data_IF_600930008705
#
_entry.id   IF_600930008705
#
_cell.length_a   1.000
_cell.length_b   1.000
_cell.length_c   1.000
_cell.angle_alpha   90.00
_cell.angle_beta   90.00
_cell.angle_gamma   90.00
#
_symmetry.space_group_name_H-M   'P 1'
#
loop_
_entity.id
_entity.type
_entity.pdbx_description
1 polymer ?
#
# COMPACT_ATOMS: atom_id res chain seq x y z
N UNK A 1 1.38 11.70 0.16
CA UNK A 1 0.09 11.77 -0.34
C UNK A 1 -0.18 13.68 -1.33
N UNK A 2 0.33 13.71 -0.63
CA UNK A 2 -0.28 15.29 -1.48
C UNK A 2 0.28 15.72 -3.32
N UNK A 3 1.62 15.14 -3.58
CA UNK A 3 1.91 15.46 -4.77
C UNK A 3 1.15 14.04 -5.68
N UNK A 4 0.63 12.74 -5.39
CA UNK A 4 0.34 12.14 -5.93
C UNK A 4 -1.45 12.67 -6.49
N UNK A 5 -2.35 13.24 -5.25
CA UNK A 5 -3.44 13.97 -5.28
C UNK A 5 -3.54 15.55 -6.38
N UNK A 6 -2.53 15.61 -6.40
CA UNK A 6 -2.01 17.06 -7.11
C UNK A 6 -1.71 16.88 -8.73
N UNK A 7 -1.33 15.69 -8.85
CA UNK A 7 -1.20 15.03 -10.57
C UNK A 7 -2.64 14.29 -11.04
N UNK A 8 -3.58 14.22 -10.02
CA UNK A 8 -5.21 13.24 -10.53
C UNK A 8 -5.05 11.89 -10.00
N UNK A 9 -3.77 11.27 -9.61
CA UNK A 9 -3.72 9.73 -9.19
C UNK A 9 -4.20 9.27 -8.02
N UNK A 10 -5.53 9.29 -7.91
CA UNK A 10 -6.51 8.95 -7.24
C UNK A 10 -6.56 7.71 -6.73
N UNK A 11 -6.75 7.01 -8.22
CA UNK A 11 -6.99 5.47 -8.23
C UNK A 11 -5.91 4.23 -8.35
N UNK A 12 -4.67 4.94 -7.93
CA UNK A 12 -3.56 3.77 -7.70
C UNK A 12 -3.39 3.13 -6.14
N UNK A 13 -3.09 2.25 -6.01
CA UNK A 13 -3.03 1.45 -4.98
C UNK A 13 -1.67 1.83 -4.62
N UNK A 14 -1.55 2.31 -3.42
CA UNK A 14 0.08 2.39 -2.61
C UNK A 14 0.63 1.34 -1.84
N UNK A 15 1.48 1.10 -2.27
CA UNK A 15 2.05 0.21 -0.99
C UNK A 15 3.34 -0.03 -0.80
N UNK A 16 3.65 0.39 1.26
CA UNK A 16 4.61 0.75 1.82
C UNK A 16 5.32 -0.82 1.99
N UNK A 17 6.88 -0.41 2.06
CA UNK A 17 7.07 -1.35 2.56
C UNK A 17 9.03 -1.46 3.00
N UNK A 18 9.82 -2.57 3.64
CA UNK A 18 11.11 -2.19 3.94
C UNK A 18 10.65 -2.30 5.68
N UNK A 19 11.90 -1.75 6.20
CA UNK A 19 11.83 -1.56 7.59
C UNK A 19 11.39 -0.27 8.79
N UNK A 20 10.20 -0.43 8.84
CA UNK A 20 9.47 0.65 9.26
C UNK A 20 9.15 0.76 10.53
N UNK A 21 9.38 2.09 11.94
CA UNK A 21 8.92 1.37 12.77
C UNK A 21 6.99 1.49 12.83
N UNK A 22 6.34 0.77 14.33
CA UNK A 22 5.16 0.42 13.79
C UNK A 22 4.57 1.51 13.95
N UNK A 23 4.19 2.91 15.11
CA UNK A 23 3.95 4.11 14.70
C UNK A 23 3.79 4.90 13.11
N UNK A 24 5.04 4.40 12.70
CA UNK A 24 4.91 5.07 11.04
C UNK A 24 3.71 4.43 10.21
N UNK A 25 3.98 2.99 10.39
CA UNK A 25 2.93 1.87 9.89
C UNK A 25 1.74 2.28 9.98
N UNK A 26 1.03 2.72 11.68
CA UNK A 26 0.06 3.39 11.53
C UNK A 26 -0.17 4.75 11.05
N UNK A 27 0.45 5.78 11.06
CA UNK A 27 0.56 7.16 10.35
C UNK A 27 0.12 6.82 8.69
N UNK A 28 1.11 5.83 8.20
CA UNK A 28 0.82 5.22 6.59
C UNK A 28 -0.42 4.92 6.41
N UNK A 29 -1.05 4.32 6.97
CA UNK A 29 -2.37 3.48 6.93
C UNK A 29 -3.03 4.84 6.75
N UNK A 30 -3.51 5.28 8.03
CA UNK A 30 -4.18 6.65 7.77
C UNK A 30 -4.06 7.47 6.82
N UNK A 31 -3.14 7.98 6.29
CA UNK A 31 -2.91 8.40 5.02
C UNK A 31 -3.17 7.77 3.67
N UNK A 32 -3.57 6.62 3.65
CA UNK A 32 -4.12 6.25 2.51
C UNK A 32 -3.21 5.05 1.87
N UNK A 33 -2.17 4.77 2.70
CA UNK A 33 -1.31 3.68 2.23
C UNK A 33 -2.25 2.25 2.37
N UNK A 34 -2.29 1.47 1.41
CA UNK A 34 -2.98 0.29 1.10
C UNK A 34 -2.40 -1.15 2.01
N UNK A 35 -1.35 -1.20 2.11
CA UNK A 35 -0.97 -2.66 3.00
C UNK A 35 0.65 -1.63 3.15
N UNK A 36 1.09 -1.98 4.29
CA UNK A 36 2.76 -2.00 4.52
C UNK A 36 3.10 -3.32 4.67
N UNK A 37 4.45 -3.91 3.93
CA UNK A 37 5.49 -5.14 3.92
C UNK A 37 6.44 -4.85 4.11
N UNK A 38 6.79 -5.56 5.57
CA UNK A 38 8.19 -5.48 6.27
C UNK A 38 9.09 -6.66 5.94
N UNK A 39 10.32 -6.24 5.84
CA UNK A 39 11.57 -6.67 5.59
C UNK A 39 11.27 -8.46 5.65
N UNK A 40 10.44 -8.98 6.65
CA UNK A 40 10.46 -10.12 6.76
C UNK A 40 9.04 -10.77 5.98
N UNK A 41 8.36 -10.21 5.48
CA UNK A 41 7.42 -10.46 4.34
C UNK A 41 7.48 -11.56 3.54
N UNK A 42 6.98 -12.98 3.44
CA UNK A 42 7.12 -13.66 2.73
C UNK A 42 7.19 -13.66 1.46
N UNK A 43 7.99 -13.90 0.35
CA UNK A 43 7.01 -13.07 -1.35
C UNK A 43 5.58 -13.64 -1.24
N UNK A 44 5.27 -14.86 -1.00
CA UNK A 44 4.04 -15.20 -1.29
C UNK A 44 2.85 -13.93 -0.93
N UNK A 45 3.10 -14.07 0.32
CA UNK A 45 2.15 -12.93 0.87
C UNK A 45 2.34 -11.62 0.16
N UNK A 46 3.12 -11.25 -0.62
CA UNK A 46 3.51 -9.80 -1.19
C UNK A 46 2.39 -9.73 -2.41
N UNK A 47 2.70 -11.19 -2.67
CA UNK A 47 1.90 -11.68 -4.35
C UNK A 47 0.19 -12.00 -4.02
N UNK A 48 0.18 -12.50 -3.26
CA UNK A 48 -1.32 -12.54 -2.57
C UNK A 48 -1.74 -11.19 -2.09
N UNK A 49 -1.28 -10.33 -1.52
CA UNK A 49 -1.87 -9.11 -1.31
C UNK A 49 -1.91 -8.23 -2.46
N UNK A 50 -1.27 -7.92 -3.45
CA UNK A 50 -1.52 -7.28 -4.24
C UNK A 50 -2.83 -7.58 -5.55
N UNK A 51 -2.56 -9.70 -5.63
CA UNK A 51 -3.87 -9.72 -6.30
C UNK A 51 -5.02 -9.38 -5.63
N UNK A 52 -5.55 -9.62 -4.32
CA UNK A 52 -6.47 -9.33 -3.63
C UNK A 52 -6.94 -7.74 -3.52
N UNK A 53 -5.75 -6.75 -3.47
CA UNK A 53 -6.27 -5.30 -3.81
C UNK A 53 -6.68 -5.26 -4.87
N UNK A 54 -5.79 -5.68 -5.99
CA UNK A 54 -6.41 -5.34 -7.54
C UNK A 54 -7.92 -6.11 -7.54
N UNK A 55 -8.20 -7.18 -6.91
CA UNK A 55 -9.38 -7.55 -7.57
C UNK A 55 -10.31 -6.67 -6.29
N UNK A 56 -10.32 -6.66 -5.33
CA UNK A 56 -10.95 -5.27 -4.56
C UNK A 56 -11.03 -4.27 -5.41
N UNK A 57 -10.03 -3.39 -5.46
CA UNK A 57 -10.45 -2.46 -6.35
C UNK A 57 -11.15 -2.21 -7.88
N UNK A 58 -11.41 -3.59 -8.21
CA UNK A 58 -12.07 -4.04 -9.76
C UNK A 58 -10.91 -3.08 -10.79
N UNK A 59 -11.55 -3.64 -12.16
CA UNK A 59 -11.37 -3.10 -13.28
C UNK A 59 -11.39 -1.33 -13.40
N UNK A 60 -9.82 -0.54 -13.67
CA UNK A 60 -10.31 0.78 -14.37
C UNK A 60 -11.21 0.98 -15.28
#
# INVERSE_FOLDING_TARGET
MNRLRERGVNDIILLGGGVIPDEDVVALKKMGVAEILLQDTPPNVIVDTVRRLVRERGAR
#
